data_IF_571426178121
#
_entry.id   IF_571426178121
#
_cell.length_a   1.000
_cell.length_b   1.000
_cell.length_c   1.000
_cell.angle_alpha   90.00
_cell.angle_beta   90.00
_cell.angle_gamma   90.00
#
_symmetry.space_group_name_H-M   'P 1'
#
loop_
_entity.id
_entity.type
_entity.pdbx_description
1 polymer ?
#
# COMPACT_ATOMS: atom_id res chain seq x y z
N UNK A 1 9.70 -10.00 18.49
CA UNK A 1 9.69 -9.15 18.76
C UNK A 1 11.08 -8.41 17.36
N UNK A 2 9.92 -7.22 17.09
CA UNK A 2 11.09 -6.94 15.61
C UNK A 2 12.03 -5.81 16.07
N UNK A 3 13.33 -6.02 15.00
CA UNK A 3 14.28 -5.57 15.48
C UNK A 3 14.07 -3.63 15.24
N UNK A 4 14.15 -3.17 16.07
CA UNK A 4 14.11 -1.19 16.16
C UNK A 4 14.86 -0.87 15.02
N UNK A 5 16.22 -1.39 14.14
CA UNK A 5 16.82 -1.57 13.32
C UNK A 5 16.32 -1.94 11.85
N UNK A 6 15.27 -2.95 12.08
CA UNK A 6 14.98 -3.46 10.20
C UNK A 6 14.34 -2.48 10.02
N UNK A 7 14.84 -2.58 8.66
CA UNK A 7 14.75 -1.66 7.85
C UNK A 7 12.98 -1.44 7.55
N UNK A 8 11.66 -0.14 6.96
CA UNK A 8 10.85 -0.26 6.92
C UNK A 8 10.58 -1.08 5.66
N UNK A 9 9.34 -2.09 5.55
CA UNK A 9 9.13 -3.13 4.30
C UNK A 9 8.81 -1.72 3.28
N UNK A 10 9.30 -1.96 2.24
CA UNK A 10 8.55 -1.42 0.68
C UNK A 10 6.90 -1.42 0.92
N UNK A 11 6.40 -0.39 0.30
CA UNK A 11 4.85 0.08 0.29
C UNK A 11 4.67 -0.88 -0.71
N UNK A 12 3.69 -2.01 -1.13
CA UNK A 12 3.80 -2.54 -2.48
C UNK A 12 2.55 -1.19 -3.18
N UNK A 13 2.32 -0.89 -4.57
CA UNK A 13 0.91 -0.26 -4.89
C UNK A 13 0.38 -0.24 -4.77
N UNK A 14 -0.52 -1.44 -4.04
CA UNK A 14 -1.71 -1.94 -3.67
C UNK A 14 -1.66 -1.06 -2.09
N UNK A 15 -0.25 -1.01 -1.34
CA UNK A 15 -0.22 -0.53 -0.14
C UNK A 15 -0.45 1.32 -0.17
N UNK A 16 -0.11 1.94 -1.60
CA UNK A 16 -0.01 3.68 -1.48
C UNK A 16 -1.30 3.51 -1.87
N UNK A 17 -2.05 2.93 -3.03
CA UNK A 17 -3.20 3.17 -3.30
C UNK A 17 -4.50 2.81 -2.04
N UNK A 18 -4.32 1.85 -1.36
CA UNK A 18 -5.05 1.34 0.08
C UNK A 18 -5.02 2.70 1.37
N UNK A 19 -4.24 3.26 1.31
CA UNK A 19 -3.71 4.90 1.85
C UNK A 19 -4.66 5.29 1.59
N UNK A 20 -4.35 5.79 0.18
CA UNK A 20 -5.15 7.02 -0.06
C UNK A 20 -6.61 6.56 0.00
N UNK A 21 -7.06 5.60 -0.57
CA UNK A 21 -8.40 5.37 -0.78
C UNK A 21 -9.10 4.89 0.74
N UNK A 22 -8.41 4.23 1.77
CA UNK A 22 -8.92 3.64 3.03
C UNK A 22 -9.57 4.75 3.83
N UNK A 23 -9.08 6.13 3.81
CA UNK A 23 -9.73 7.33 4.54
C UNK A 23 -10.87 7.79 3.53
N UNK A 24 -11.01 7.77 1.98
CA UNK A 24 -11.73 7.86 1.08
C UNK A 24 -12.97 6.59 1.77
N UNK A 25 -12.89 5.40 1.31
CA UNK A 25 -13.84 4.59 1.82
C UNK A 25 -14.29 4.85 3.03
N UNK A 26 -13.46 4.83 4.15
CA UNK A 26 -14.18 5.05 5.54
C UNK A 26 -14.86 6.52 5.55
N UNK A 27 -14.46 7.34 4.98
CA UNK A 27 -15.33 8.36 4.82
C UNK A 27 -17.30 7.88 4.05
N UNK A 28 -16.73 7.55 3.00
CA UNK A 28 -18.28 6.73 2.49
C UNK A 28 -18.77 6.04 3.94
N UNK A 29 -18.03 5.32 3.98
CA UNK A 29 -18.75 4.15 5.26
C UNK A 29 -17.81 4.07 6.22
N UNK A 30 -18.26 5.28 6.73
CA UNK A 30 -17.55 5.08 8.59
C UNK A 30 -18.12 4.36 9.31
N UNK A 31 -19.64 3.58 8.93
CA UNK A 31 -19.75 2.24 10.20
C UNK A 31 -18.99 1.02 9.45
N UNK A 32 -18.44 1.12 8.32
CA UNK A 32 -17.85 -0.06 7.46
C UNK A 32 -16.54 -0.88 8.11
N UNK A 33 -16.57 -1.77 8.99
CA UNK A 33 -15.43 -2.04 10.03
C UNK A 33 -13.75 -2.12 8.97
N UNK A 34 -12.84 -2.23 9.78
CA UNK A 34 -11.41 -2.11 8.98
C UNK A 34 -11.39 -3.64 7.55
N UNK A 35 -12.32 -5.12 8.19
CA UNK A 35 -11.91 -5.76 7.56
C UNK A 35 -12.75 -5.97 6.09
N UNK A 36 -13.96 -5.10 6.40
CA UNK A 36 -14.62 -4.63 5.01
C UNK A 36 -14.39 -3.69 3.84
N UNK A 37 -13.67 -2.45 4.78
CA UNK A 37 -12.83 -1.16 4.17
C UNK A 37 -11.60 -2.42 3.14
N UNK A 38 -10.91 -3.15 3.89
CA UNK A 38 -10.10 -3.67 3.42
C UNK A 38 -10.24 -4.89 1.67
N UNK A 39 -11.65 -5.13 1.99
CA UNK A 39 -12.26 -6.02 1.04
C UNK A 39 -12.92 -4.86 -0.21
N UNK A 40 -13.77 -3.72 0.03
CA UNK A 40 -13.74 -2.99 -0.83
C UNK A 40 -12.80 -2.27 -1.40
N UNK A 41 -11.64 -2.18 -1.04
CA UNK A 41 -10.20 -1.31 -1.20
C UNK A 41 -9.57 -3.13 -2.36
N UNK A 42 -9.54 -4.22 -1.56
CA UNK A 42 -9.49 -4.79 -2.46
C UNK A 42 -10.20 -5.15 -3.92
N UNK A 43 -11.60 -5.13 -4.10
CA UNK A 43 -11.79 -5.10 -5.04
C UNK A 43 -11.71 -4.22 -6.07
N UNK A 44 -11.71 -2.74 -5.77
CA UNK A 44 -11.57 -1.81 -5.84
C UNK A 44 -10.29 -1.30 -7.16
N UNK A 45 -9.39 -2.14 -6.13
CA UNK A 45 -7.81 -2.12 -6.92
C UNK A 45 -8.08 -3.38 -7.93
N UNK A 46 -9.21 -4.11 -7.89
CA UNK A 46 -8.80 -5.17 -9.13
C UNK A 46 -9.94 -4.72 -10.43
N UNK A 47 -10.39 -3.41 -9.95
CA UNK A 47 -10.91 -3.22 -10.95
C UNK A 47 -10.64 -2.09 -11.89
N UNK A 48 -9.88 -1.33 -10.94
CA UNK A 48 -8.79 -0.46 -11.53
C UNK A 48 -7.85 -0.66 -12.78
N UNK A 49 -8.01 -0.30 -13.64
CA UNK A 49 -7.22 -0.37 -14.81
C UNK A 49 -5.49 -0.34 -14.53
N UNK A 50 -4.52 -0.89 -15.38
CA UNK A 50 -3.37 -0.87 -15.26
C UNK A 50 -2.88 0.41 -15.65
N UNK A 51 -3.40 1.52 -16.25
CA UNK A 51 -3.32 3.31 -16.23
C UNK A 51 -3.59 3.84 -15.15
N UNK A 52 -4.56 3.64 -14.74
CA UNK A 52 -4.95 3.85 -12.66
C UNK A 52 -3.86 3.06 -12.08
N UNK A 53 -3.37 2.16 -11.79
CA UNK A 53 -2.73 1.57 -11.29
C UNK A 53 -1.49 1.98 -11.36
N UNK A 54 -1.03 2.10 -12.85
CA UNK A 54 0.43 2.98 -12.94
C UNK A 54 1.50 3.37 -12.04
N UNK A 55 0.99 4.92 -11.58
CA UNK A 55 1.62 5.93 -10.83
C UNK A 55 1.77 5.33 -9.56
N UNK A 56 0.45 4.47 -9.08
CA UNK A 56 0.91 3.38 -7.94
C UNK A 56 2.11 2.42 -7.53
N UNK A 57 1.95 1.76 -9.36
CA UNK A 57 3.08 0.91 -9.63
C UNK A 57 4.67 1.22 -9.43
N UNK A 58 4.91 2.79 -10.31
CA UNK A 58 6.03 3.40 -10.31
C UNK A 58 6.34 4.05 -8.79
N UNK A 59 5.22 4.24 -8.14
CA UNK A 59 5.90 4.60 -6.48
C UNK A 59 6.19 3.66 -5.93
N UNK A 60 5.51 2.57 -6.04
CA UNK A 60 6.01 1.23 -5.15
C UNK A 60 7.31 0.64 -5.90
N UNK A 61 8.28 0.64 -7.28
CA UNK A 61 9.04 0.61 -7.50
C UNK A 61 9.88 1.04 -7.11
N UNK A 62 10.04 2.42 -6.80
CA UNK A 62 10.85 3.32 -6.01
C UNK A 62 10.88 2.98 -4.98
N UNK A 63 9.73 3.01 -3.81
CA UNK A 63 9.96 2.50 -2.27
C UNK A 63 10.49 1.34 -2.33
N UNK A 64 10.32 0.35 -3.08
CA UNK A 64 11.05 -0.71 -2.80
C UNK A 64 12.60 -1.33 -3.56
N UNK A 65 12.34 -0.01 -4.27
CA UNK A 65 14.26 -0.12 -4.47
C UNK A 65 15.10 0.88 -3.35
N UNK A 66 14.38 1.65 -2.74
CA UNK A 66 14.64 2.57 -1.46
C UNK A 66 15.03 1.70 0.05
N UNK A 67 13.58 0.53 -0.13
CA UNK A 67 13.86 -0.35 1.03
C UNK A 67 14.13 -1.65 0.88
N UNK A 68 14.98 -1.57 -0.43
CA UNK A 68 15.43 -2.79 -0.74
C UNK A 68 17.32 -2.47 -0.67
N UNK A 69 17.36 -1.45 -0.92
CA UNK A 69 18.98 -0.49 0.01
C UNK A 69 19.20 -0.59 1.03
N UNK A 70 17.56 -0.41 1.66
CA UNK A 70 17.37 0.14 3.17
C UNK A 70 17.98 -1.89 3.72
N UNK A 71 17.63 -2.60 3.41
CA UNK A 71 17.79 -3.99 3.70
C UNK A 71 19.00 -4.38 3.65
N UNK A 72 19.82 -4.05 2.36
CA UNK A 72 21.05 -4.19 2.01
C UNK A 72 22.13 -3.47 2.83
N UNK A 73 21.76 -2.45 3.05
CA UNK A 73 22.64 -1.91 4.09
C UNK A 73 22.38 -2.62 5.75
N UNK A 74 21.27 -3.19 6.04
CA UNK A 74 21.22 -3.85 7.11
C UNK A 74 21.62 -5.20 7.76
N UNK A 75 21.49 -5.77 6.57
CA UNK A 75 21.97 -7.70 6.72
C UNK A 75 23.79 -7.22 6.70
#
# INVERSE_FOLDING_TARGET
KKDPKAPKRALSAYMFFSQDWRERIKAENPDASFGEVGKLLGAKWKELDDEEKKPYIEQAARDKSRAEQEKSEYD
#
